data_IF_522502418525
#
_entry.id   IF_522502418525
#
_cell.length_a   1.000
_cell.length_b   1.000
_cell.length_c   1.000
_cell.angle_alpha   90.00
_cell.angle_beta   90.00
_cell.angle_gamma   90.00
#
_symmetry.space_group_name_H-M   'P 1'
#
loop_
_entity.id
_entity.type
_entity.pdbx_description
1 polymer ?
#
# COMPACT_ATOMS: atom_id res chain seq x y z
N UNK A 1 -50.13 13.13 28.70
CA UNK A 1 -50.00 11.48 28.16
C UNK A 1 -48.90 11.63 27.08
N UNK A 2 -47.77 10.96 27.09
CA UNK A 2 -47.08 11.11 25.66
C UNK A 2 -47.62 9.91 25.27
N UNK A 3 -47.63 10.04 24.01
CA UNK A 3 -47.93 8.64 23.07
C UNK A 3 -46.70 7.60 22.83
N UNK A 4 -47.08 6.70 23.52
CA UNK A 4 -46.42 5.16 23.65
C UNK A 4 -45.72 5.09 22.46
N UNK A 5 -44.11 5.36 22.45
CA UNK A 5 -43.68 5.32 20.51
C UNK A 5 -44.03 3.88 20.04
N UNK A 6 -43.86 3.73 18.92
CA UNK A 6 -44.49 2.06 18.02
C UNK A 6 -43.96 0.79 19.10
N UNK A 7 -44.61 -0.26 19.04
CA UNK A 7 -43.95 -1.26 19.70
C UNK A 7 -43.11 -1.78 18.75
N UNK A 8 -41.57 -2.03 19.61
CA UNK A 8 -40.56 -2.57 19.03
C UNK A 8 -40.72 -3.74 18.14
N UNK A 9 -40.42 -4.22 16.73
CA UNK A 9 -40.64 -4.67 16.27
C UNK A 9 -40.15 -6.11 16.80
N UNK A 10 -40.60 -7.37 16.10
CA UNK A 10 -40.31 -8.51 17.24
C UNK A 10 -39.12 -9.56 16.18
N UNK A 11 -38.32 -9.85 17.11
CA UNK A 11 -37.23 -9.95 16.43
C UNK A 11 -37.43 -11.67 15.72
N UNK A 12 -37.22 -12.00 14.49
CA UNK A 12 -37.71 -12.95 14.12
C UNK A 12 -35.85 -13.88 13.63
N UNK A 13 -35.35 -14.96 13.99
CA UNK A 13 -34.29 -15.11 13.98
C UNK A 13 -33.87 -15.37 12.47
N UNK A 14 -34.85 -16.20 11.56
CA UNK A 14 -34.16 -15.98 10.29
C UNK A 14 -35.57 -15.64 9.43
N UNK A 15 -35.32 -14.05 9.20
CA UNK A 15 -36.63 -13.31 8.33
C UNK A 15 -36.29 -13.71 6.80
N UNK A 16 -37.56 -13.96 5.94
CA UNK A 16 -37.71 -14.46 5.06
C UNK A 16 -36.94 -13.22 4.28
N UNK A 17 -37.00 -13.79 2.92
CA UNK A 17 -36.20 -12.83 1.75
C UNK A 17 -37.54 -11.85 1.16
N UNK A 18 -37.86 -10.83 1.33
CA UNK A 18 -38.75 -9.94 0.11
C UNK A 18 -38.81 -10.00 -0.91
N UNK A 19 -37.49 -10.49 -1.64
CA UNK A 19 -37.54 -10.75 -3.00
C UNK A 19 -36.36 -11.90 -3.38
N UNK A 20 -36.92 -12.52 -4.35
CA UNK A 20 -36.00 -13.64 -5.06
C UNK A 20 -34.96 -13.13 -5.85
N UNK A 21 -34.60 -11.63 -6.04
CA UNK A 21 -33.60 -11.52 -6.68
C UNK A 21 -32.51 -11.12 -6.28
N UNK A 22 -31.56 -11.81 -6.62
CA UNK A 22 -29.81 -12.32 -5.70
C UNK A 22 -29.09 -10.93 -6.47
N UNK A 23 -29.02 -9.97 -5.98
CA UNK A 23 -27.48 -8.77 -6.38
C UNK A 23 -26.75 -9.56 -5.75
N UNK A 24 -25.28 -9.49 -6.33
CA UNK A 24 -24.12 -9.49 -5.31
C UNK A 24 -22.94 -8.45 -5.77
N UNK A 25 -22.25 -7.86 -5.16
CA UNK A 25 -21.26 -6.85 -5.92
C UNK A 25 -20.26 -7.45 -4.45
N UNK A 26 -18.87 -7.07 -5.50
CA UNK A 26 -17.71 -7.28 -4.91
C UNK A 26 -17.34 -5.87 -3.28
N UNK A 27 -18.44 -5.68 -3.19
CA UNK A 27 -17.91 -4.17 -2.11
C UNK A 27 -18.99 -4.65 -1.07
N UNK A 28 -17.64 -4.76 0.10
CA UNK A 28 -18.79 -5.36 1.40
C UNK A 28 -19.94 -4.40 2.01
N UNK A 29 -19.83 -2.78 2.05
CA UNK A 29 -21.17 -2.10 2.56
C UNK A 29 -22.49 -2.12 1.61
N UNK A 30 -21.81 -1.96 0.38
CA UNK A 30 -23.06 -2.28 -0.34
C UNK A 30 -23.58 -4.06 -0.96
N UNK A 31 -23.27 -4.52 -0.28
CA UNK A 31 -23.44 -5.72 -0.37
C UNK A 31 -24.28 -6.19 1.06
N UNK A 32 -24.08 -5.36 2.27
CA UNK A 32 -24.56 -5.72 3.90
C UNK A 32 -25.55 -4.84 3.38
N UNK A 33 -26.16 -3.75 2.75
CA UNK A 33 -26.79 -2.87 3.01
C UNK A 33 -28.15 -3.62 2.27
N UNK A 34 -27.81 -4.50 0.65
CA UNK A 34 -28.82 -5.17 0.13
C UNK A 34 -29.06 -6.58 0.63
N UNK A 35 -28.12 -6.54 1.70
CA UNK A 35 -28.58 -7.74 2.51
C UNK A 35 -30.20 -7.29 3.70
N UNK A 36 -29.89 -6.46 4.65
CA UNK A 36 -30.53 -6.02 5.40
C UNK A 36 -31.94 -5.37 4.65
N UNK A 37 -31.61 -5.06 2.82
CA UNK A 37 -32.81 -4.43 3.14
C UNK A 37 -33.85 -5.67 2.34
N UNK A 38 -33.43 -6.59 1.85
CA UNK A 38 -33.92 -7.82 1.31
C UNK A 38 -34.68 -8.78 2.21
N UNK A 39 -33.72 -8.59 3.28
CA UNK A 39 -34.60 -9.10 4.67
C UNK A 39 -35.54 -8.14 5.19
N UNK A 40 -35.71 -7.01 4.81
CA UNK A 40 -36.45 -6.13 5.93
C UNK A 40 -35.97 -5.19 6.81
N UNK A 41 -34.89 -5.44 7.85
CA UNK A 41 -33.88 -5.45 8.29
C UNK A 41 -33.76 -3.93 8.36
N UNK A 42 -33.56 -2.94 9.21
CA UNK A 42 -32.52 -1.95 9.19
C UNK A 42 -31.22 -2.26 10.40
N UNK A 43 -30.16 -1.22 9.96
CA UNK A 43 -29.04 -1.43 10.72
C UNK A 43 -29.04 -1.53 12.30
N UNK A 44 -30.20 -0.95 13.02
CA UNK A 44 -30.72 -0.77 14.21
C UNK A 44 -31.30 -2.43 14.44
N UNK A 45 -32.25 -2.51 13.67
CA UNK A 45 -33.15 -4.09 14.13
C UNK A 45 -31.93 -5.23 13.94
N UNK A 46 -31.15 -5.24 13.14
CA UNK A 46 -30.21 -5.93 13.35
C UNK A 46 -28.79 -5.89 14.01
N UNK A 47 -28.75 -4.99 14.90
CA UNK A 47 -27.93 -4.99 16.06
C UNK A 47 -28.61 -5.57 16.81
N UNK A 48 -30.12 -5.12 17.24
CA UNK A 48 -30.62 -5.91 18.05
C UNK A 48 -30.74 -7.38 18.21
N UNK A 49 -30.66 -7.93 16.58
CA UNK A 49 -31.25 -8.91 16.34
C UNK A 49 -29.89 -10.22 16.71
N UNK A 50 -28.80 -9.48 16.48
CA UNK A 50 -27.90 -10.47 16.56
C UNK A 50 -26.29 -10.30 17.64
N UNK A 51 -27.22 -8.60 18.08
CA UNK A 51 -25.81 -8.94 19.82
C UNK A 51 -26.49 -8.87 20.38
N UNK A 52 -25.76 -10.16 21.52
CA UNK A 52 -26.05 -10.28 22.67
C UNK A 52 -25.13 -9.61 24.11
N UNK A 53 -25.81 -9.59 25.08
CA UNK A 53 -25.41 -8.94 26.32
C UNK A 53 -24.14 -8.93 26.44
N UNK A 54 -23.33 -9.92 26.05
CA UNK A 54 -21.77 -9.87 26.62
C UNK A 54 -20.94 -9.25 25.28
N UNK A 55 -21.68 -9.14 24.20
CA UNK A 55 -20.88 -8.63 22.83
C UNK A 55 -20.78 -7.14 23.16
N UNK A 56 -19.66 -6.26 22.62
CA UNK A 56 -18.84 -4.90 22.74
C UNK A 56 -19.32 -4.29 21.78
N UNK A 57 -20.60 -4.38 20.74
CA UNK A 57 -20.70 -3.75 19.19
C UNK A 57 -21.67 -2.63 19.86
N UNK A 58 -21.30 -1.46 19.67
CA UNK A 58 -21.50 -0.04 19.07
C UNK A 58 -23.00 -0.44 18.57
N UNK A 59 -24.16 0.41 18.31
CA UNK A 59 -25.13 0.10 17.77
C UNK A 59 -24.75 1.04 16.44
N UNK A 60 -23.87 2.15 16.35
CA UNK A 60 -23.55 2.78 15.25
C UNK A 60 -22.63 2.17 14.79
N UNK A 61 -22.03 1.12 15.02
CA UNK A 61 -20.87 0.16 13.79
C UNK A 61 -21.71 -0.35 13.31
N UNK A 62 -22.64 -1.07 12.96
CA UNK A 62 -23.28 -1.38 11.89
C UNK A 62 -23.81 -0.71 10.89
N UNK A 63 -24.14 0.69 11.26
CA UNK A 63 -24.69 1.72 10.53
C UNK A 63 -23.27 2.25 9.99
N UNK A 64 -22.08 2.46 10.35
CA UNK A 64 -21.03 2.72 9.71
C UNK A 64 -20.66 2.06 8.83
N UNK A 65 -20.89 0.46 9.11
CA UNK A 65 -20.33 -0.62 8.05
C UNK A 65 -21.20 -0.42 6.58
N UNK A 66 -22.48 -0.14 7.05
CA UNK A 66 -23.48 0.07 5.68
C UNK A 66 -23.05 1.62 4.71
N UNK A 67 -22.84 2.38 5.67
CA UNK A 67 -21.75 3.76 4.91
C UNK A 67 -20.96 3.15 4.54
N UNK A 68 -20.02 2.21 4.31
CA UNK A 68 -18.65 2.63 3.82
C UNK A 68 -17.72 2.97 4.86
N UNK A 69 -18.13 3.97 6.14
CA UNK A 69 -17.26 4.55 6.53
C UNK A 69 -16.45 3.39 7.42
N UNK A 70 -16.48 2.71 8.04
CA UNK A 70 -16.12 1.42 8.60
C UNK A 70 -16.01 0.19 7.82
N UNK A 71 -15.12 -0.51 8.53
CA UNK A 71 -15.07 -1.97 7.77
C UNK A 71 -14.93 -3.13 9.32
N UNK A 72 -15.49 -3.82 9.47
CA UNK A 72 -15.05 -5.51 10.51
C UNK A 72 -13.73 -5.44 10.30
N UNK A 73 -13.33 -5.41 11.85
CA UNK A 73 -11.61 -5.59 11.56
C UNK A 73 -11.53 -6.26 13.07
N UNK A 74 -12.32 -6.45 13.92
CA UNK A 74 -12.15 -7.18 15.53
C UNK A 74 -12.57 -8.13 15.43
N UNK A 75 -12.04 -9.65 15.89
CA UNK A 75 -12.73 -11.18 16.20
C UNK A 75 -14.10 -10.81 16.54
N UNK A 76 -14.24 -9.99 17.45
CA UNK A 76 -15.73 -10.14 18.17
C UNK A 76 -16.59 -8.88 16.87
N UNK A 77 -16.00 -8.61 15.58
CA UNK A 77 -16.50 -7.69 14.43
C UNK A 77 -16.88 -8.98 13.27
N UNK A 78 -16.03 -10.17 13.20
CA UNK A 78 -15.97 -10.67 12.45
C UNK A 78 -16.82 -12.11 12.89
N UNK A 79 -17.26 -12.40 14.13
CA UNK A 79 -18.16 -13.34 14.93
C UNK A 79 -19.51 -12.56 14.22
N UNK A 80 -19.35 -11.30 14.86
CA UNK A 80 -20.83 -10.55 14.42
C UNK A 80 -21.29 -10.69 13.30
N UNK A 81 -20.20 -10.73 11.71
CA UNK A 81 -20.45 -11.26 10.55
C UNK A 81 -21.21 -12.64 10.34
N UNK A 82 -20.87 -13.03 10.95
CA UNK A 82 -21.17 -14.79 11.11
C UNK A 82 -21.91 -15.20 11.70
N UNK A 83 -22.33 -14.53 12.83
CA UNK A 83 -24.10 -14.54 12.97
C UNK A 83 -25.39 -13.56 12.04
N UNK A 84 -24.91 -12.31 11.25
CA UNK A 84 -25.33 -11.97 10.36
C UNK A 84 -25.69 -13.16 9.37
N UNK A 85 -24.47 -13.38 8.42
CA UNK A 85 -24.28 -14.99 7.52
C UNK A 85 -25.23 -15.50 7.72
N UNK A 86 -25.29 -16.30 9.21
CA UNK A 86 -26.02 -17.40 9.59
C UNK A 86 -27.76 -16.90 10.00
N UNK A 87 -27.97 -15.68 10.11
CA UNK A 87 -29.54 -15.05 9.92
C UNK A 87 -29.71 -14.87 9.04
N UNK A 88 -29.35 -14.42 7.63
CA UNK A 88 -29.91 -14.48 6.01
C UNK A 88 -29.48 -15.98 5.57
N UNK A 89 -29.18 -16.49 6.09
CA UNK A 89 -28.93 -17.99 5.42
C UNK A 89 -27.47 -17.78 4.12
N UNK A 90 -26.39 -17.21 4.56
CA UNK A 90 -25.62 -16.80 3.56
C UNK A 90 -24.25 -17.70 3.72
N UNK A 91 -23.55 -18.54 3.06
CA UNK A 91 -22.41 -18.83 3.35
C UNK A 91 -21.04 -18.33 4.23
N UNK A 92 -21.19 -19.41 4.30
CA UNK A 92 -19.61 -19.10 5.53
C UNK A 92 -18.72 -18.10 5.53
N UNK A 93 -18.33 -17.10 5.78
CA UNK A 93 -17.09 -16.42 5.15
C UNK A 93 -17.54 -15.62 4.01
N UNK A 94 -18.95 -15.61 3.59
CA UNK A 94 -19.65 -14.60 2.49
C UNK A 94 -19.15 -12.83 2.31
N UNK A 95 -19.42 -12.61 3.66
CA UNK A 95 -18.79 -11.38 4.14
C UNK A 95 -17.54 -11.07 4.13
N UNK A 96 -16.72 -12.03 4.81
CA UNK A 96 -15.35 -11.98 5.26
C UNK A 96 -14.16 -11.32 3.80
N UNK A 97 -15.25 -12.55 2.97
CA UNK A 97 -14.20 -12.48 1.25
C UNK A 97 -14.19 -10.91 0.45
N UNK A 98 -15.33 -10.21 0.76
CA UNK A 98 -15.57 -8.80 0.54
C UNK A 98 -14.95 -7.82 1.05
N UNK A 99 -14.38 -7.93 2.09
CA UNK A 99 -13.57 -7.54 3.37
C UNK A 99 -12.26 -6.83 2.26
N UNK A 100 -11.77 -5.14 2.44
CA UNK A 100 -10.87 -4.99 1.59
C UNK A 100 -8.90 -5.77 2.29
N UNK A 101 -9.35 -6.18 3.20
CA UNK A 101 -8.01 -6.43 4.18
C UNK A 101 -8.50 -7.85 4.71
N UNK A 102 -8.34 -9.03 4.35
CA UNK A 102 -9.12 -10.16 4.57
C UNK A 102 -7.46 -11.29 5.46
N UNK A 103 -6.22 -10.47 5.01
CA UNK A 103 -4.86 -10.95 5.75
C UNK A 103 -4.55 -10.48 6.80
N UNK A 104 -5.79 -9.69 7.63
CA UNK A 104 -5.26 -9.83 9.30
C UNK A 104 -6.00 -10.57 10.57
N UNK A 105 -5.14 -11.34 11.57
CA UNK A 105 -6.28 -11.84 12.23
C UNK A 105 -6.31 -10.72 13.13
N UNK A 106 -8.13 -10.78 13.07
CA UNK A 106 -8.69 -9.83 13.48
C UNK A 106 -8.01 -9.30 15.04
N UNK A 107 -8.57 -8.07 15.33
CA UNK A 107 -8.09 -7.38 16.76
C UNK A 107 -8.68 -7.88 17.87
N UNK A 108 -8.43 -8.77 19.13
CA UNK A 108 -8.89 -9.01 20.31
C UNK A 108 -9.79 -10.89 20.61
N UNK A 109 -8.82 -10.93 21.24
CA UNK A 109 -9.06 -12.24 21.92
C UNK A 109 -8.24 -13.15 22.31
N UNK A 110 -6.99 -13.32 21.80
CA UNK A 110 -5.76 -14.21 22.86
C UNK A 110 -5.15 -13.54 23.66
N UNK A 111 -5.00 -13.72 24.76
CA UNK A 111 -3.90 -13.85 25.82
C UNK A 111 -3.22 -15.03 25.10
N UNK A 112 -2.09 -14.75 24.19
CA UNK A 112 -1.03 -15.30 23.78
C UNK A 112 -0.35 -15.89 25.32
N UNK A 113 -0.76 -16.14 26.12
CA UNK A 113 0.39 -16.87 27.24
C UNK A 113 0.84 -15.04 27.63
N UNK A 114 2.14 -15.16 28.03
CA UNK A 114 2.92 -13.59 28.65
C UNK A 114 3.23 -12.96 27.55
N UNK A 115 3.31 -13.32 26.41
CA UNK A 115 3.43 -12.30 25.54
C UNK A 115 2.76 -10.86 25.54
N UNK A 116 4.02 -10.06 25.78
CA UNK A 116 3.78 -8.58 25.84
C UNK A 116 3.23 -8.19 24.83
N UNK A 117 1.85 -6.69 24.52
CA UNK A 117 1.17 -6.08 23.78
C UNK A 117 2.38 -6.37 22.21
N UNK A 118 3.34 -5.44 22.54
CA UNK A 118 3.85 -5.40 21.31
C UNK A 118 4.07 -7.00 20.17
N UNK A 119 4.73 -7.83 21.17
CA UNK A 119 4.71 -9.34 20.23
C UNK A 119 2.99 -9.72 20.10
N UNK A 120 2.16 -9.55 20.77
CA UNK A 120 0.96 -10.18 20.42
C UNK A 120 0.63 -9.67 19.06
N UNK A 121 0.78 -8.35 18.51
CA UNK A 121 0.41 -7.08 17.97
C UNK A 121 1.46 -7.78 16.78
N UNK A 122 2.70 -8.31 16.74
CA UNK A 122 3.27 -9.04 16.03
C UNK A 122 3.30 -9.96 15.38
N UNK A 123 2.66 -11.14 16.32
CA UNK A 123 1.99 -12.77 15.56
C UNK A 123 0.91 -12.80 15.41
N UNK A 124 -0.02 -11.49 15.42
CA UNK A 124 -1.55 -11.18 14.60
C UNK A 124 -1.14 -11.22 12.91
N UNK A 125 -0.40 -10.37 13.10
CA UNK A 125 -0.17 -10.53 11.06
C UNK A 125 0.43 -12.08 10.18
N UNK A 126 0.69 -12.72 11.47
CA UNK A 126 1.45 -14.03 10.97
C UNK A 126 0.34 -15.16 11.39
N UNK A 127 -0.74 -15.02 11.63
CA UNK A 127 -1.61 -16.02 12.37
C UNK A 127 -2.68 -16.10 11.07
N UNK A 128 -2.83 -17.52 10.79
CA UNK A 128 -3.98 -17.62 9.91
C UNK A 128 -5.34 -17.14 10.45
N UNK A 129 -6.22 -16.88 9.56
CA UNK A 129 -7.80 -16.42 9.76
C UNK A 129 -8.38 -17.25 10.88
N UNK A 130 -8.21 -18.95 11.01
CA UNK A 130 -8.88 -19.62 11.21
C UNK A 130 -8.26 -19.83 12.79
N UNK A 131 -7.01 -19.12 13.14
CA UNK A 131 -6.22 -19.81 14.08
C UNK A 131 -7.28 -19.60 15.59
N UNK A 132 -8.31 -19.06 15.49
CA UNK A 132 -9.07 -18.92 17.17
C UNK A 132 -9.83 -20.43 16.75
N UNK A 133 -10.09 -21.06 15.81
CA UNK A 133 -10.81 -22.61 15.71
C UNK A 133 -10.17 -23.86 15.78
N UNK A 134 -8.79 -23.95 16.02
CA UNK A 134 -7.58 -24.66 15.61
C UNK A 134 -7.34 -25.54 16.98
N UNK A 135 -7.09 -26.40 17.30
CA UNK A 135 -7.07 -27.29 18.70
C UNK A 135 -5.40 -26.38 19.26
N UNK A 136 -5.32 -26.35 21.09
CA UNK A 136 -4.35 -25.90 21.35
C UNK A 136 -2.92 -26.47 20.99
N UNK A 137 -2.95 -27.50 20.67
CA UNK A 137 -1.95 -28.16 19.77
C UNK A 137 -1.11 -27.79 18.40
N UNK A 138 -2.27 -27.06 17.55
CA UNK A 138 -2.16 -26.27 15.86
C UNK A 138 -1.38 -25.15 16.35
N UNK A 139 -2.04 -24.56 17.50
CA UNK A 139 -2.16 -23.47 17.68
C UNK A 139 -0.77 -22.90 18.84
N UNK A 140 0.20 -23.71 19.01
CA UNK A 140 1.50 -23.25 20.10
C UNK A 140 1.84 -24.13 18.69
N UNK A 141 2.03 -24.78 17.85
CA UNK A 141 3.15 -25.31 16.35
C UNK A 141 2.81 -24.52 15.44
N UNK A 142 1.79 -23.20 15.67
CA UNK A 142 1.93 -21.90 14.38
C UNK A 142 2.70 -21.24 15.34
N UNK A 143 2.15 -20.83 16.31
CA UNK A 143 3.21 -19.84 17.25
C UNK A 143 4.37 -20.22 17.06
N UNK A 144 5.28 -21.55 17.74
CA UNK A 144 6.35 -21.59 17.70
C UNK A 144 7.09 -21.55 16.45
N UNK A 145 6.60 -21.88 15.11
CA UNK A 145 6.74 -21.46 13.66
C UNK A 145 7.04 -20.26 13.38
N UNK A 146 6.36 -19.49 13.47
CA UNK A 146 5.86 -17.59 13.57
C UNK A 146 7.27 -17.29 14.27
N UNK A 147 7.13 -18.04 15.86
CA UNK A 147 8.02 -17.21 16.59
C UNK A 147 9.92 -17.55 16.18
N UNK A 148 9.98 -19.18 15.68
CA UNK A 148 11.66 -19.37 14.88
C UNK A 148 11.90 -19.09 13.78
N UNK A 149 10.58 -19.19 12.42
CA UNK A 149 10.81 -19.12 11.39
C UNK A 149 10.47 -17.40 11.13
N UNK A 150 9.65 -16.48 11.38
CA UNK A 150 9.13 -15.21 11.37
C UNK A 150 9.76 -14.40 12.45
N UNK A 151 9.70 -14.71 13.61
CA UNK A 151 10.32 -13.68 14.63
C UNK A 151 11.79 -13.78 15.00
N UNK A 152 12.40 -14.59 15.18
CA UNK A 152 13.69 -15.20 15.67
C UNK A 152 14.65 -14.78 14.14
N UNK A 153 14.07 -14.43 13.10
CA UNK A 153 14.76 -13.65 12.30
C UNK A 153 15.79 -14.65 11.27
N UNK A 154 15.33 -15.92 10.94
CA UNK A 154 16.08 -17.01 9.80
C UNK A 154 15.30 -16.15 8.79
N UNK A 155 14.71 -15.65 8.38
CA UNK A 155 14.70 -15.37 7.14
C UNK A 155 15.35 -14.23 6.32
N UNK A 156 15.72 -14.42 4.83
CA UNK A 156 16.67 -13.43 4.11
C UNK A 156 15.74 -12.05 4.32
N UNK A 157 14.24 -11.90 4.18
CA UNK A 157 13.89 -10.47 4.20
C UNK A 157 13.99 -9.98 5.94
N UNK A 158 14.17 -10.72 7.02
CA UNK A 158 14.42 -10.12 8.67
C UNK A 158 16.03 -9.76 8.24
N UNK A 159 16.99 -10.41 7.83
CA UNK A 159 18.37 -10.23 7.17
C UNK A 159 18.40 -8.67 6.67
N UNK A 160 17.93 -8.46 5.17
CA UNK A 160 17.37 -7.33 4.47
C UNK A 160 17.20 -6.58 5.34
N UNK A 161 15.99 -5.90 6.21
CA UNK A 161 15.25 -5.11 7.09
C UNK A 161 16.40 -4.65 8.08
N UNK A 162 17.25 -5.73 8.45
CA UNK A 162 18.40 -4.93 9.54
C UNK A 162 19.56 -4.81 8.77
N UNK A 163 19.65 -5.01 7.95
CA UNK A 163 20.75 -4.55 6.39
C UNK A 163 20.46 -3.18 6.19
N UNK A 164 18.86 -3.13 5.51
CA UNK A 164 18.34 -1.83 5.13
C UNK A 164 18.88 -0.67 6.23
N UNK A 165 18.21 -1.04 7.20
CA UNK A 165 18.38 0.13 8.42
C UNK A 165 19.37 0.49 8.89
N UNK A 166 21.03 0.17 8.03
CA UNK A 166 21.97 0.59 8.73
C UNK A 166 22.39 1.13 6.99
N UNK A 167 21.73 1.15 5.92
CA UNK A 167 22.33 1.73 4.75
C UNK A 167 21.74 3.37 3.84
N UNK A 168 22.43 4.10 4.17
CA UNK A 168 21.90 5.78 3.85
C UNK A 168 21.93 5.73 2.44
N UNK A 169 21.42 5.69 1.84
CA UNK A 169 21.31 6.04 0.37
C UNK A 169 20.26 7.11 -0.22
N UNK A 170 18.97 7.18 0.24
CA UNK A 170 18.00 8.17 -0.22
C UNK A 170 18.89 9.89 -0.15
N UNK A 171 18.13 10.09 -1.58
CA UNK A 171 18.87 11.58 -1.50
C UNK A 171 17.83 12.18 -1.17
N UNK A 172 18.06 13.78 0.04
CA UNK A 172 16.79 14.60 -0.12
C UNK A 172 17.06 16.17 -1.08
N UNK A 173 15.59 16.38 -0.95
CA UNK A 173 15.19 17.17 -1.81
C UNK A 173 14.99 18.32 -1.12
N UNK A 174 16.07 19.18 -0.19
CA UNK A 174 16.04 20.35 0.58
C UNK A 174 15.73 21.01 0.69
N UNK A 175 15.70 22.50 -1.01
CA UNK A 175 14.30 23.44 -0.85
C UNK A 175 13.12 22.97 -1.08
N UNK A 176 12.61 21.70 -0.71
CA UNK A 176 11.12 21.16 -0.60
C UNK A 176 10.78 21.45 1.04
N UNK A 177 11.48 21.78 2.08
CA UNK A 177 11.44 22.19 3.50
C UNK A 177 9.85 22.26 3.57
N UNK A 178 9.66 23.52 2.68
CA UNK A 178 8.69 24.44 3.68
C UNK A 178 6.94 23.02 3.64
N UNK A 179 6.98 21.64 2.71
CA UNK A 179 6.16 20.64 2.79
C UNK A 179 6.49 20.39 3.78
N UNK A 180 6.58 20.31 5.28
CA UNK A 180 6.68 19.94 6.54
C UNK A 180 5.00 19.49 6.48
N UNK A 181 4.80 18.26 6.36
CA UNK A 181 3.02 17.59 7.13
C UNK A 181 3.01 18.34 8.34
N UNK A 182 1.98 18.63 8.63
CA UNK A 182 1.43 18.52 10.37
C UNK A 182 1.43 17.04 10.58
N UNK A 183 1.86 16.81 11.81
CA UNK A 183 1.64 15.50 11.93
C UNK A 183 0.64 16.09 13.37
N UNK A 184 -0.65 15.31 13.47
CA UNK A 184 -1.64 15.65 14.65
C UNK A 184 -0.76 14.78 15.45
N UNK A 185 -0.54 14.99 16.79
CA UNK A 185 0.15 14.26 18.09
C UNK A 185 -0.54 12.82 18.22
N UNK A 186 -2.11 12.99 17.76
CA UNK A 186 -2.78 11.71 17.55
C UNK A 186 -1.68 10.30 16.74
N UNK A 187 -1.00 11.36 16.09
CA UNK A 187 -0.19 9.97 14.79
C UNK A 187 1.52 9.56 15.51
N UNK A 188 1.69 10.60 16.39
CA UNK A 188 2.82 10.26 17.28
C UNK A 188 2.97 9.37 17.72
N UNK A 189 1.58 9.35 19.15
CA UNK A 189 1.22 8.04 19.85
C UNK A 189 1.48 6.74 18.56
N UNK A 190 1.25 6.83 17.39
CA UNK A 190 1.20 5.56 16.61
C UNK A 190 2.71 5.42 16.17
N UNK A 191 3.57 6.51 16.17
CA UNK A 191 4.67 6.37 15.90
C UNK A 191 6.17 5.30 16.94
N UNK A 192 5.36 5.66 18.61
CA UNK A 192 5.79 4.89 19.24
C UNK A 192 5.91 3.46 18.99
N UNK A 193 6.82 2.88 18.07
CA UNK A 193 7.53 1.57 17.76
C UNK A 193 8.32 1.46 16.69
N UNK A 194 9.78 2.06 17.22
CA UNK A 194 10.99 1.73 16.24
C UNK A 194 10.84 0.32 15.22
N UNK A 195 9.86 -0.45 15.35
CA UNK A 195 9.88 -2.18 15.27
C UNK A 195 8.56 -2.43 14.25
N UNK A 196 7.85 -1.21 13.34
CA UNK A 196 6.93 -1.29 12.89
C UNK A 196 7.34 -0.84 11.48
N UNK A 197 8.35 -0.09 10.97
CA UNK A 197 8.37 0.68 10.04
C UNK A 197 8.72 -0.11 8.54
N UNK A 198 7.82 -0.07 7.11
CA UNK A 198 8.11 -0.72 6.20
C UNK A 198 9.65 -0.63 5.38
N UNK A 199 10.08 -1.41 4.74
CA UNK A 199 11.29 -0.95 4.16
C UNK A 199 11.84 -0.03 3.31
N UNK A 200 10.76 0.79 3.05
CA UNK A 200 11.15 1.96 2.38
C UNK A 200 10.42 3.30 3.40
N UNK A 201 10.00 2.85 4.57
CA UNK A 201 9.95 4.06 5.31
C UNK A 201 11.64 3.96 6.70
N UNK A 202 12.17 2.86 6.50
CA UNK A 202 13.20 2.20 7.42
C UNK A 202 14.24 3.39 6.36
N UNK A 203 14.56 2.98 5.15
CA UNK A 203 15.70 3.68 4.01
C UNK A 203 15.20 4.88 4.22
N UNK A 204 14.24 5.41 4.07
CA UNK A 204 14.15 6.77 4.41
C UNK A 204 14.56 7.83 5.68
N UNK A 205 14.01 7.13 6.77
CA UNK A 205 14.55 7.41 7.87
C UNK A 205 16.33 7.39 8.21
N UNK A 206 16.86 6.68 7.26
CA UNK A 206 17.97 6.72 6.92
C UNK A 206 19.02 7.81 5.85
N UNK A 207 18.42 8.30 5.42
CA UNK A 207 18.92 9.49 3.79
C UNK A 207 19.71 10.80 4.70
N UNK A 208 20.94 10.69 4.52
CA UNK A 208 21.45 11.79 4.50
C UNK A 208 22.09 12.42 3.40
N UNK A 209 22.18 12.13 2.17
CA UNK A 209 22.52 12.76 1.40
C UNK A 209 22.11 13.85 0.56
N UNK A 210 22.46 15.32 0.41
CA UNK A 210 21.33 16.40 -0.56
C UNK A 210 21.36 15.90 -2.16
N UNK A 211 20.35 16.33 -2.47
CA UNK A 211 20.07 16.08 -4.06
C UNK A 211 21.10 17.33 -4.72
N UNK A 212 21.49 17.38 -5.92
CA UNK A 212 22.19 18.16 -6.45
C UNK A 212 21.08 19.43 -7.42
N UNK A 213 21.45 20.24 -6.98
CA UNK A 213 20.90 21.34 -7.18
C UNK A 213 19.53 21.33 -8.59
N UNK A 214 20.12 20.86 -9.38
CA UNK A 214 19.73 21.19 -10.61
C UNK A 214 18.64 20.08 -11.14
N UNK A 215 19.12 18.84 -9.86
CA UNK A 215 18.06 17.96 -9.83
C UNK A 215 16.75 17.83 -8.81
N UNK A 216 17.44 18.75 -7.94
CA UNK A 216 16.50 19.34 -7.18
C UNK A 216 15.35 20.27 -7.38
N UNK A 217 15.92 21.28 -8.18
CA UNK A 217 14.91 22.24 -9.28
C UNK A 217 13.74 21.59 -9.98
N UNK A 218 14.24 20.63 -10.64
CA UNK A 218 13.57 19.76 -11.31
C UNK A 218 12.23 18.96 -10.61
N UNK A 219 12.95 18.33 -9.43
CA UNK A 219 11.74 17.60 -8.60
C UNK A 219 11.20 18.84 -7.71
N UNK A 220 11.02 20.37 -7.91
CA UNK A 220 10.51 20.96 -6.82
C UNK A 220 9.85 21.36 -8.28
N UNK A 221 10.14 21.71 -9.39
CA UNK A 221 9.52 22.31 -10.67
C UNK A 221 7.90 20.91 -10.84
N UNK A 222 8.59 19.67 -10.41
CA UNK A 222 7.45 18.61 -10.77
C UNK A 222 6.02 18.82 -9.51
N UNK A 223 6.47 19.37 -8.53
CA UNK A 223 6.08 19.33 -7.26
C UNK A 223 4.69 20.71 -7.10
N UNK A 224 5.62 21.79 -7.96
CA UNK A 224 4.44 22.87 -8.01
C UNK A 224 3.62 22.50 -9.30
N UNK A 225 3.88 21.74 -10.26
CA UNK A 225 3.06 21.42 -11.36
C UNK A 225 2.04 20.71 -10.87
N UNK A 226 2.40 19.71 -9.62
CA UNK A 226 1.41 18.40 -9.39
C UNK A 226 0.11 19.14 -8.11
N UNK A 227 0.87 20.18 -7.47
CA UNK A 227 0.08 20.51 -6.53
C UNK A 227 -0.56 22.26 -6.68
N UNK A 228 -0.36 22.87 -7.59
CA UNK A 228 -0.54 23.95 -7.97
C UNK A 228 -2.30 23.73 -8.21
N UNK A 229 -3.30 25.13 -7.66
CA UNK A 229 -4.13 25.10 -7.75
C UNK A 229 -4.84 25.23 -9.12
N UNK A 230 -4.24 25.72 -10.00
CA UNK A 230 -4.68 26.13 -11.39
C UNK A 230 -3.60 25.61 -11.95
N UNK A 231 -3.73 24.94 -13.70
CA UNK A 231 -2.56 24.78 -14.58
C UNK A 231 -1.94 25.61 -14.71
N UNK A 232 -0.52 25.80 -15.00
CA UNK A 232 0.18 26.95 -15.65
C UNK A 232 0.06 26.79 -17.15
N UNK A 233 0.02 28.18 -17.86
CA UNK A 233 -0.45 28.31 -18.85
C UNK A 233 0.35 27.73 -20.23
N UNK A 234 0.28 26.64 -20.92
CA UNK A 234 0.78 25.90 -21.69
C UNK A 234 1.10 24.40 -21.53
N UNK A 235 0.60 24.56 -19.87
CA UNK A 235 0.78 23.13 -19.70
C UNK A 235 -0.87 22.35 -19.41
N UNK A 236 -0.67 21.41 -19.63
CA UNK A 236 -2.02 20.16 -19.36
C UNK A 236 -1.54 19.71 -18.09
N UNK A 237 -3.21 19.01 -17.17
CA UNK A 237 -2.80 18.36 -16.11
C UNK A 237 -3.34 17.62 -16.28
N UNK A 238 -3.08 15.99 -15.62
CA UNK A 238 -4.01 15.27 -15.16
C UNK A 238 -3.52 14.87 -14.00
N UNK A 239 -4.82 15.13 -12.65
CA UNK A 239 -4.30 15.04 -11.29
C UNK A 239 -3.78 15.75 -10.53
N UNK A 240 -4.09 16.54 -9.74
CA UNK A 240 -3.70 17.48 -8.50
C UNK A 240 -3.06 16.40 -7.26
N UNK A 241 -2.00 16.41 -6.81
CA UNK A 241 -1.44 16.10 -5.61
C UNK A 241 -1.77 16.56 -4.45
N UNK A 242 -2.07 15.57 -3.39
CA UNK A 242 -2.18 16.81 -1.89
C UNK A 242 -1.05 16.78 -1.72
N UNK A 243 -0.78 17.05 -0.28
CA UNK A 243 0.67 17.77 0.45
C UNK A 243 1.18 15.81 1.00
N UNK A 244 0.57 15.08 1.34
CA UNK A 244 0.83 13.98 1.60
C UNK A 244 1.43 13.08 0.63
N UNK A 245 0.60 13.08 -0.80
CA UNK A 245 0.97 12.67 -2.07
C UNK A 245 2.03 12.97 -2.20
N UNK A 246 2.35 14.09 -2.61
CA UNK A 246 3.81 14.80 -3.16
C UNK A 246 5.12 14.54 -1.94
N UNK A 247 4.78 14.68 -0.92
CA UNK A 247 5.85 14.00 0.07
C UNK A 247 6.15 12.87 0.13
N UNK A 248 5.31 11.75 -0.51
CA UNK A 248 5.44 10.22 -0.88
C UNK A 248 6.10 10.37 -1.83
N UNK A 249 6.09 10.95 -3.14
CA UNK A 249 6.39 11.23 -4.42
C UNK A 249 8.25 11.28 -4.35
N UNK A 250 8.19 12.53 -3.22
CA UNK A 250 9.60 13.54 -3.28
C UNK A 250 10.36 12.07 -2.52
N UNK A 251 10.26 11.25 -1.54
CA UNK A 251 10.43 9.93 -1.14
C UNK A 251 10.73 9.09 -1.65
N UNK A 252 9.89 8.58 -2.50
CA UNK A 252 10.22 7.58 -3.75
C UNK A 252 11.33 8.00 -4.83
N UNK A 253 11.03 9.11 -5.11
CA UNK A 253 12.37 9.59 -6.15
C UNK A 253 13.89 9.96 -5.02
N UNK A 254 13.35 10.15 -3.97
CA UNK A 254 15.16 10.41 -3.44
C UNK A 254 15.35 8.99 -3.31
N UNK A 255 14.75 8.05 -3.11
CA UNK A 255 15.19 6.48 -3.27
C UNK A 255 15.60 5.99 -4.64
N UNK A 256 15.22 6.27 -5.64
CA UNK A 256 15.21 5.96 -6.65
C UNK A 256 16.80 6.55 -7.18
N UNK A 257 17.11 7.96 -7.06
CA UNK A 257 17.95 8.45 -7.53
C UNK A 257 19.35 8.35 -6.23
N UNK A 258 18.49 8.02 -5.44
CA UNK A 258 19.29 7.42 -4.37
C UNK A 258 20.44 6.21 -4.58
N UNK A 259 19.87 5.19 -5.14
CA UNK A 259 20.09 3.72 -5.89
C UNK A 259 20.82 3.83 -7.22
N UNK A 260 20.89 5.02 -7.84
CA UNK A 260 21.57 5.31 -8.47
C UNK A 260 23.04 5.80 -8.44
N UNK A 261 23.05 6.59 -7.59
CA UNK A 261 24.14 7.15 -6.81
C UNK A 261 25.24 6.67 -6.40
N UNK A 262 24.40 5.69 -5.74
CA UNK A 262 25.33 4.59 -4.47
C UNK A 262 26.40 3.92 -4.95
N UNK A 263 27.44 3.88 -4.28
CA UNK A 263 28.40 3.13 -4.74
C UNK A 263 28.40 1.59 -5.32
N UNK A 264 28.53 1.29 -6.75
CA UNK A 264 28.74 -0.46 -6.58
C UNK A 264 29.58 -1.11 -5.88
N UNK A 265 30.62 -0.51 -5.00
CA UNK A 265 30.97 -1.81 -4.40
C UNK A 265 30.53 -1.35 -3.09
N UNK A 266 29.78 -0.28 -2.68
CA UNK A 266 29.12 0.13 -1.39
C UNK A 266 27.83 -1.26 -0.85
N UNK A 267 27.85 -1.17 0.78
CA UNK A 267 26.83 -2.65 0.92
C UNK A 267 25.22 -1.85 0.31
N UNK A 268 25.34 -0.79 -0.68
CA UNK A 268 24.02 -0.94 -1.38
C UNK A 268 23.63 -1.53 -3.10
N UNK A 269 24.96 -1.59 -3.22
CA UNK A 269 25.74 -2.27 -4.51
C UNK A 269 24.50 -1.13 -5.75
N UNK A 270 24.68 -0.27 -5.50
CA UNK A 270 24.11 0.91 -6.42
C UNK A 270 24.85 0.85 -7.74
N UNK A 271 24.53 1.68 -8.54
CA UNK A 271 25.35 1.92 -10.12
C UNK A 271 26.03 2.98 -10.06
N UNK A 272 26.20 3.92 -9.28
CA UNK A 272 27.53 4.95 -8.86
C UNK A 272 27.74 5.88 -10.45
N UNK A 273 26.45 6.28 -10.43
CA UNK A 273 26.45 7.40 -11.50
C UNK A 273 26.58 8.79 -10.54
N UNK A 274 27.42 9.46 -11.34
CA UNK A 274 28.00 10.70 -10.30
C UNK A 274 26.81 12.08 -10.74
N UNK A 275 26.66 12.28 -9.72
CA UNK A 275 24.91 13.32 -8.87
C UNK A 275 25.14 14.73 -10.48
N UNK A 276 26.42 14.77 -11.23
CA UNK A 276 26.00 15.55 -12.29
C UNK A 276 25.61 15.47 -13.48
N UNK A 277 25.22 14.02 -13.32
CA UNK A 277 24.49 13.47 -14.58
C UNK A 277 23.24 13.29 -14.49
N UNK A 278 22.99 13.12 -13.08
CA UNK A 278 21.37 13.23 -12.83
C UNK A 278 20.34 13.72 -13.08
N UNK A 279 19.44 13.48 -14.06
CA UNK A 279 18.14 14.35 -14.47
C UNK A 279 16.76 13.75 -14.58
N UNK A 280 15.97 14.08 -14.15
CA UNK A 280 14.53 13.55 -14.28
C UNK A 280 14.11 12.76 -15.72
N UNK A 281 15.03 13.95 -16.73
CA UNK A 281 14.71 13.26 -18.18
C UNK A 281 15.57 11.53 -18.26
N UNK A 282 16.22 11.31 -17.49
CA UNK A 282 16.04 10.07 -17.24
C UNK A 282 15.55 9.11 -17.21
N UNK A 283 13.95 9.32 -16.39
CA UNK A 283 13.30 8.63 -16.32
C UNK A 283 12.46 8.16 -17.71
N UNK A 284 12.81 8.66 -18.91
CA UNK A 284 12.01 8.36 -20.17
C UNK A 284 12.61 7.45 -21.09
N UNK A 285 13.76 6.66 -20.14
CA UNK A 285 14.39 5.65 -20.93
C UNK A 285 14.27 3.90 -20.31
N UNK A 286 13.56 2.94 -20.86
CA UNK A 286 13.81 1.84 -20.83
C UNK A 286 14.89 1.15 -19.70
N UNK A 287 15.89 1.57 -20.13
CA UNK A 287 17.07 0.95 -19.44
C UNK A 287 17.29 1.26 -17.97
N UNK A 288 16.84 2.95 -17.68
CA UNK A 288 16.77 2.89 -16.48
C UNK A 288 15.86 2.25 -15.54
N UNK A 289 14.86 1.76 -16.10
CA UNK A 289 13.56 1.22 -15.15
C UNK A 289 13.99 -0.23 -15.22
N UNK A 290 14.36 -1.30 -16.05
CA UNK A 290 14.93 -2.37 -16.11
C UNK A 290 16.35 -2.35 -15.40
N UNK A 291 16.99 -1.36 -15.12
CA UNK A 291 17.99 -1.51 -14.21
C UNK A 291 17.65 -1.69 -13.02
N UNK A 292 16.61 -0.38 -12.87
CA UNK A 292 16.45 -0.37 -11.20
C UNK A 292 15.26 -1.25 -10.23
N UNK A 293 14.27 -2.15 -11.27
CA UNK A 293 13.73 -2.91 -10.78
C UNK A 293 14.97 -4.37 -10.74
N UNK A 294 15.91 -4.99 -11.38
CA UNK A 294 16.50 -6.14 -11.45
C UNK A 294 17.50 -5.58 -9.81
N UNK A 295 17.47 -4.08 -10.15
CA UNK A 295 18.41 -3.57 -8.59
C UNK A 295 17.56 -3.90 -7.12
N UNK A 296 16.41 -3.83 -7.04
CA UNK A 296 15.46 -3.66 -6.25
C UNK A 296 15.27 -5.31 -5.73
N UNK A 297 15.15 -5.87 -6.88
CA UNK A 297 15.15 -7.59 -7.18
C UNK A 297 16.45 -8.30 -6.62
N UNK A 298 17.67 -7.93 -6.63
CA UNK A 298 18.82 -8.27 -6.34
C UNK A 298 19.19 -7.57 -4.63
N UNK A 299 18.34 -6.26 -4.72
CA UNK A 299 19.08 -6.47 -2.72
C UNK A 299 17.76 -6.70 -2.13
N UNK A 300 15.94 -7.10 -2.42
CA UNK A 300 15.19 -7.52 -1.39
C UNK A 300 14.86 -8.56 -1.74
N UNK A 301 15.59 -9.70 -2.46
CA UNK A 301 15.30 -10.78 -3.04
C UNK A 301 14.07 -11.37 -3.66
N UNK A 302 12.66 -10.14 -3.81
CA UNK A 302 11.73 -10.45 -4.99
C UNK A 302 11.31 -9.02 -5.20
N UNK A 303 10.07 -8.85 -6.24
CA UNK A 303 9.23 -7.94 -6.36
C UNK A 303 8.25 -7.41 -5.10
N UNK A 304 7.75 -6.19 -5.14
CA UNK A 304 6.44 -5.78 -4.50
C UNK A 304 5.47 -4.63 -5.10
N UNK A 305 4.81 -4.35 -5.16
CA UNK A 305 3.86 -3.34 -5.09
C UNK A 305 4.45 -1.57 -5.43
N UNK A 306 5.69 -1.66 -5.10
CA UNK A 306 6.56 -0.64 -4.74
C UNK A 306 6.78 -0.65 -5.91
N UNK A 307 7.88 -1.03 -6.99
CA UNK A 307 7.98 -1.01 -8.60
C UNK A 307 7.04 -0.47 -9.66
N UNK A 308 5.46 -1.61 -9.05
CA UNK A 308 4.54 -1.37 -10.03
C UNK A 308 4.38 0.27 -9.62
N UNK A 309 4.35 0.79 -8.55
CA UNK A 309 3.95 2.60 -8.15
C UNK A 309 5.23 3.24 -8.70
N UNK A 310 6.23 2.50 -8.55
CA UNK A 310 7.53 3.61 -9.18
C UNK A 310 6.89 3.76 -11.01
N UNK A 311 6.90 2.31 -11.26
CA UNK A 311 6.80 2.77 -12.90
C UNK A 311 5.51 3.39 -13.52
N UNK A 312 4.11 3.27 -12.90
CA UNK A 312 3.42 4.26 -13.12
C UNK A 312 2.97 5.63 -12.56
N UNK A 313 4.01 5.63 -11.12
CA UNK A 313 4.68 7.54 -11.77
C UNK A 313 5.17 7.91 -12.82
N UNK A 314 6.05 7.22 -13.63
CA UNK A 314 6.96 7.03 -14.72
C UNK A 314 5.77 7.39 -15.92
N UNK A 315 5.26 6.61 -15.97
CA UNK A 315 3.76 6.37 -17.07
C UNK A 315 3.05 7.73 -17.09
N UNK A 316 2.85 8.02 -15.34
CA UNK A 316 1.97 9.46 -15.29
C UNK A 316 2.71 10.77 -16.16
N UNK A 317 3.96 10.94 -15.47
CA UNK A 317 4.92 11.67 -15.89
C UNK A 317 5.49 12.03 -17.71
N UNK A 318 5.07 10.35 -18.08
CA UNK A 318 5.54 10.72 -19.50
C UNK A 318 4.65 10.76 -20.82
N UNK A 319 2.77 10.40 -19.65
CA UNK A 319 1.80 10.00 -20.78
C UNK A 319 1.57 11.85 -21.75
N UNK A 320 1.67 11.28 -23.15
CA UNK A 320 1.12 11.95 -23.31
C UNK A 320 0.07 13.18 -23.30
N UNK A 321 0.26 14.62 -24.23
CA UNK A 321 -0.37 15.76 -23.37
C UNK A 321 -0.18 16.80 -21.82
N UNK A 322 -0.28 15.23 -20.92
CA UNK A 322 -0.78 15.92 -19.50
C UNK A 322 0.44 15.50 -18.69
N UNK A 323 1.34 14.75 -19.36
CA UNK A 323 2.70 13.78 -18.12
C UNK A 323 3.67 15.13 -18.50
N UNK A 324 4.36 15.44 -16.78
CA UNK A 324 5.03 16.71 -16.97
C UNK A 324 6.50 16.12 -17.63
N UNK A 325 7.30 15.08 -17.65
CA UNK A 325 8.02 15.02 -18.32
C UNK A 325 7.66 14.77 -19.96
N UNK A 326 6.80 14.32 -20.12
CA UNK A 326 6.34 15.12 -21.48
C UNK A 326 6.42 16.56 -22.67
N UNK A 327 5.88 17.64 -21.45
CA UNK A 327 5.62 19.01 -21.70
C UNK A 327 7.21 19.31 -21.68
N UNK A 328 8.21 18.58 -21.22
CA UNK A 328 9.61 19.56 -20.73
C UNK A 328 10.55 19.03 -21.53
N UNK A 329 10.52 18.85 -23.22
CA UNK A 329 12.08 18.62 -23.78
C UNK A 329 13.18 19.21 -23.52
N UNK A 330 13.11 20.34 -22.75
CA UNK A 330 13.85 21.64 -22.26
C UNK A 330 15.15 20.66 -21.74
N UNK A 331 14.54 18.92 -20.89
CA UNK A 331 15.83 18.66 -20.14
C UNK A 331 16.41 17.56 -20.92
N UNK A 332 15.42 17.69 -22.12
CA UNK A 332 16.86 16.41 -23.17
C UNK A 332 17.61 17.05 -23.31
N UNK A 333 18.51 18.66 -22.75
CA UNK A 333 19.91 18.83 -22.93
C UNK A 333 20.51 18.63 -21.72
N UNK A 334 20.05 18.44 -20.55
CA UNK A 334 20.35 17.79 -19.50
C UNK A 334 20.83 16.15 -19.64
N UNK A 335 20.71 15.61 -20.61
CA UNK A 335 21.15 14.53 -20.66
C UNK A 335 23.08 14.42 -20.53
N UNK A 336 23.34 13.00 -19.98
CA UNK A 336 24.59 12.77 -20.59
C UNK A 336 24.65 11.31 -20.68
N UNK A 337 25.62 10.17 -21.34
CA UNK A 337 25.97 9.17 -21.53
C UNK A 337 26.12 8.59 -19.98
N UNK A 338 25.19 7.32 -19.61
CA UNK A 338 25.37 6.73 -18.71
C UNK A 338 25.90 5.18 -18.64
N UNK A 339 26.78 4.41 -19.08
CA UNK A 339 27.17 3.07 -18.79
C UNK A 339 26.33 2.21 -18.39
N UNK A 340 25.70 1.80 -19.73
CA UNK A 340 24.26 0.91 -19.48
C UNK A 340 23.30 1.42 -19.51
N UNK A 341 22.72 2.48 -19.02
CA UNK A 341 22.03 2.70 -18.71
C UNK A 341 21.10 3.92 -20.39
N UNK A 342 22.10 4.69 -20.40
CA UNK A 342 22.21 6.30 -21.67
C UNK A 342 22.83 5.69 -22.19
N UNK A 343 22.98 5.83 -23.86
CA UNK A 343 23.92 5.75 -25.36
C UNK A 343 24.13 6.83 -25.28
N UNK A 344 25.30 7.72 -26.32
CA UNK A 344 24.83 9.05 -26.98
C UNK A 344 23.89 9.18 -27.97
N UNK A 345 23.73 7.83 -28.34
CA UNK A 345 22.34 7.44 -29.74
C UNK A 345 20.98 7.42 -29.12
N UNK A 346 20.99 7.26 -27.68
CA UNK A 346 19.56 7.45 -27.46
C UNK A 346 19.30 8.66 -26.79
N UNK A 347 20.48 9.55 -26.78
CA UNK A 347 20.52 11.06 -26.35
C UNK A 347 20.41 12.05 -27.35
N UNK A 348 20.60 11.97 -28.35
CA UNK A 348 20.30 12.24 -29.60
C UNK A 348 18.92 11.81 -30.49
N UNK A 349 18.40 11.11 -30.16
CA UNK A 349 17.36 10.41 -30.61
C UNK A 349 16.40 11.31 -29.46
N UNK A 350 16.62 11.41 -28.37
CA UNK A 350 15.66 12.48 -27.53
C UNK A 350 15.38 14.08 -27.78
N UNK A 351 16.86 13.83 -28.21
CA UNK A 351 17.01 15.75 -28.48
C UNK A 351 16.17 15.95 -30.30
N UNK A 352 16.76 14.59 -30.47
CA UNK A 352 15.55 14.88 -31.55
C UNK A 352 13.82 14.83 -31.72
N UNK A 353 13.95 14.01 -31.02
CA UNK A 353 11.95 13.32 -30.90
C UNK A 353 12.15 13.10 -28.92
N UNK A 354 11.82 14.03 -28.68
CA UNK A 354 11.30 13.71 -27.15
C UNK A 354 9.73 13.47 -27.12
N UNK A 355 9.15 13.27 -27.94
CA UNK A 355 7.23 12.64 -27.70
C UNK A 355 7.52 11.54 -28.02
N UNK A 356 8.10 10.91 -29.25
CA UNK A 356 8.57 9.58 -29.46
C UNK A 356 9.27 8.85 -28.38
N UNK A 357 10.47 9.60 -27.87
CA UNK A 357 11.34 9.28 -26.69
C UNK A 357 9.95 8.77 -25.42
N UNK A 358 9.16 9.47 -24.86
CA UNK A 358 8.34 9.08 -24.11
C UNK A 358 7.01 8.56 -24.40
N UNK A 359 6.74 8.31 -25.37
CA UNK A 359 5.66 7.10 -26.32
C UNK A 359 6.52 5.71 -25.99
N UNK A 360 7.74 5.92 -26.62
CA UNK A 360 8.71 4.46 -26.33
C UNK A 360 8.47 4.08 -24.79
N UNK A 361 9.08 4.66 -24.15
CA UNK A 361 8.67 4.27 -22.79
C UNK A 361 7.50 4.14 -22.55
N UNK A 362 6.27 4.79 -22.42
CA UNK A 362 5.41 4.65 -22.16
C UNK A 362 4.43 3.31 -22.48
N UNK A 363 5.31 2.63 -23.63
CA UNK A 363 4.76 1.55 -24.26
C UNK A 363 5.49 0.14 -23.22
N UNK A 364 6.51 1.01 -22.76
CA UNK A 364 7.65 -0.43 -22.34
C UNK A 364 7.29 -0.11 -20.76
N UNK A 365 7.05 0.72 -20.25
CA UNK A 365 6.58 0.94 -18.83
C UNK A 365 4.87 0.34 -18.61
N UNK A 366 4.13 0.07 -19.57
CA UNK A 366 3.05 -0.60 -19.87
C UNK A 366 3.01 -2.10 -19.34
N UNK A 367 3.88 -2.69 -20.34
CA UNK A 367 4.52 -3.81 -20.53
C UNK A 367 4.91 -4.29 -19.24
N UNK A 368 5.83 -3.82 -18.56
CA UNK A 368 6.79 -4.19 -17.54
C UNK A 368 6.21 -3.63 -15.92
N UNK A 369 4.79 -2.88 -16.43
CA UNK A 369 3.83 -3.21 -14.81
C UNK A 369 3.25 -3.58 -14.84
N UNK A 370 3.00 -4.72 -15.78
CA UNK A 370 1.95 -5.67 -16.14
C UNK A 370 2.85 -7.21 -15.54
N UNK A 371 4.17 -7.19 -16.24
CA UNK A 371 4.43 -8.41 -15.50
C UNK A 371 4.80 -8.34 -14.14
N UNK A 372 5.19 -7.16 -13.61
CA UNK A 372 5.64 -7.22 -12.47
C UNK A 372 4.33 -7.11 -11.05
N UNK A 373 3.21 -6.51 -11.64
CA UNK A 373 2.10 -6.96 -11.01
C UNK A 373 1.55 -8.21 -10.61
N UNK A 374 2.45 -8.94 -11.73
CA UNK A 374 2.00 -10.89 -11.72
C UNK A 374 2.67 -11.04 -10.58
N UNK A 375 4.37 -10.99 -10.83
CA UNK A 375 5.09 -11.23 -10.06
C UNK A 375 5.27 -10.42 -8.43
N UNK A 376 5.03 -9.75 -8.21
CA UNK A 376 5.05 -8.95 -7.04
C UNK A 376 4.06 -9.41 -5.80
N UNK A 377 4.90 -10.00 -4.77
CA UNK A 377 4.49 -10.87 -3.86
C UNK A 377 3.69 -9.41 -3.28
N UNK A 378 3.05 -9.72 -2.54
CA UNK A 378 2.09 -8.93 -1.57
C UNK A 378 3.03 -9.32 -0.20
N UNK A 379 3.95 -8.61 0.15
CA UNK A 379 4.41 -8.42 1.19
C UNK A 379 3.33 -8.02 2.53
N UNK A 380 2.33 -9.03 2.73
CA UNK A 380 1.42 -9.19 4.12
C UNK A 380 0.71 -9.81 3.75
N UNK A 381 1.79 -11.01 3.24
CA UNK A 381 0.47 -12.81 4.03
C UNK A 381 2.19 -13.44 4.09
N UNK A 382 2.17 -14.44 5.56
CA UNK A 382 3.30 -15.53 5.38
C UNK A 382 2.60 -16.80 4.89
N UNK A 383 1.45 -17.15 4.15
CA UNK A 383 0.76 -18.22 4.21
C UNK A 383 0.87 -18.84 3.03
N UNK A 384 1.18 -18.40 1.52
CA UNK A 384 1.26 -18.87 0.44
C UNK A 384 1.66 -19.68 0.35
N UNK A 385 2.29 -21.07 0.80
CA UNK A 385 2.89 -22.17 0.76
C UNK A 385 2.96 -23.27 1.29
N UNK A 386 1.28 -23.12 1.91
CA UNK A 386 0.81 -24.40 2.74
C UNK A 386 -0.33 -24.80 2.38
N UNK A 387 -0.63 -24.31 1.10
CA UNK A 387 -2.11 -25.25 0.52
C UNK A 387 -2.05 -26.32 -0.59
N UNK A 388 -0.75 -26.79 -0.60
CA UNK A 388 -0.47 -28.05 -1.42
C UNK A 388 -0.15 -28.92 -1.03
N UNK A 389 -0.93 -29.55 -0.42
CA UNK A 389 -0.77 -30.82 0.16
C UNK A 389 -1.56 -31.51 0.87
N UNK A 390 -3.01 -31.33 0.65
CA UNK A 390 -3.94 -32.76 1.37
C UNK A 390 -4.76 -33.41 0.32
#
# INVERSE_FOLDING_TARGET
MGKRGPKPRTIIEFPEAKSTVWADTPVFHEVLALRIERHGDTAWHLHKAIVGPKDRIDRKTIVRWVAGTKVPRSVSSLEILGRVEKRYGLPVGYFASKLPHTGRAADGRLKLGDMTSAQRRRFAWHLPADFDRRSLKERREILDWVQRVIISGATDYRRYQRLAMRQRYAIRFVDLDHIQPYVPAELEEEREGEDNLDDVEIELAAANRRAPRALAEEVAHLIQFKTATLTEIGYQRNGVWNERTALQKVDHLGLLFGSLAASPDGPVAGLGVPPSKMTMAMLVFPAVWDWYVRWRERRRGFYTIWEVNMIQLALALSRADTGWLRQRPDLASRLKPIAGLLSSEDIDAAKADWNATCDAFYHHGMVRARELQRVAKVHRDPFESSLIGA
#
